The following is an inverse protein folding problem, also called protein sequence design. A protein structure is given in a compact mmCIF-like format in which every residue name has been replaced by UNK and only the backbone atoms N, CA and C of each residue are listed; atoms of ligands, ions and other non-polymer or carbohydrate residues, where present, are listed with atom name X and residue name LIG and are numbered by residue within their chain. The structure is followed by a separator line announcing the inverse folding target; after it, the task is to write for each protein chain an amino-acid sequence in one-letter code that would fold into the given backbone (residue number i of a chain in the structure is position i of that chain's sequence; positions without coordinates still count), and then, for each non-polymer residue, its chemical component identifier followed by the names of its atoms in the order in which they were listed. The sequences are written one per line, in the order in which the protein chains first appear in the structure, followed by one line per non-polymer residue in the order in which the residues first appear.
data_IF_406398799146
#
_entry.id   IF_406398799146
#
_cell.length_a   1.000
_cell.length_b   1.000
_cell.length_c   1.000
_cell.angle_alpha   90.00
_cell.angle_beta   90.00
_cell.angle_gamma   90.00
#
_symmetry.space_group_name_H-M   'P 1'
#
loop_
_entity.id
_entity.type
_entity.pdbx_description
1 polymer ?
#
# COMPACT_ATOMS: atom_id res chain seq x y z
N UNK A 1 20.90 -9.66 1.11
CA UNK A 1 20.49 -10.00 1.07
C UNK A 1 19.81 -9.62 1.39
N UNK A 2 19.43 -9.31 1.32
CA UNK A 2 19.53 -9.62 1.89
C UNK A 2 18.11 -9.35 1.95
N UNK A 3 17.58 -9.53 1.84
CA UNK A 3 16.61 -9.84 2.30
C UNK A 3 16.81 -10.57 3.25
N UNK A 4 17.71 -10.93 3.50
CA UNK A 4 17.55 -12.01 3.84
C UNK A 4 17.29 -11.66 5.68
N UNK A 5 17.77 -10.76 5.42
CA UNK A 5 17.88 -9.90 7.02
C UNK A 5 16.19 -10.53 7.57
N UNK A 6 15.52 -10.13 7.53
CA UNK A 6 14.00 -10.88 7.12
C UNK A 6 13.89 -11.92 7.46
N UNK A 7 14.26 -12.90 6.91
CA UNK A 7 14.41 -14.00 6.88
C UNK A 7 15.24 -14.68 8.49
N UNK A 8 16.17 -14.21 9.06
CA UNK A 8 17.01 -14.10 10.03
C UNK A 8 15.97 -14.18 11.28
N UNK A 9 14.84 -13.42 10.89
CA UNK A 9 14.15 -13.22 12.27
C UNK A 9 13.21 -13.66 12.15
N UNK A 10 13.29 -14.92 10.98
CA UNK A 10 11.73 -15.34 11.03
C UNK A 10 11.00 -14.99 11.66
N UNK A 11 10.36 -13.48 11.19
CA UNK A 11 9.02 -13.45 11.36
C UNK A 11 8.50 -12.73 9.67
N UNK A 12 8.07 -13.82 9.07
CA UNK A 12 8.11 -13.08 7.70
C UNK A 12 6.51 -13.07 8.04
N UNK A 13 5.76 -11.97 8.14
CA UNK A 13 4.32 -11.73 8.45
C UNK A 13 3.75 -11.08 7.35
N UNK A 14 3.12 -11.66 6.96
CA UNK A 14 2.02 -10.68 5.81
C UNK A 14 1.48 -9.89 6.23
N UNK A 15 0.82 -10.10 7.02
CA UNK A 15 -0.14 -8.67 7.07
C UNK A 15 0.99 -7.50 8.00
N UNK A 16 2.16 -8.03 8.35
CA UNK A 16 3.00 -6.30 8.40
C UNK A 16 3.05 -5.93 6.94
N UNK A 17 3.56 -6.90 5.71
CA UNK A 17 3.96 -6.43 4.53
C UNK A 17 2.93 -5.73 3.89
N UNK A 18 1.68 -6.11 4.33
CA UNK A 18 0.31 -5.15 3.99
C UNK A 18 0.10 -4.11 4.59
N UNK A 19 0.53 -4.15 5.82
CA UNK A 19 0.73 -2.80 6.04
C UNK A 19 2.08 -1.74 5.73
N UNK A 20 3.30 -2.52 5.24
CA UNK A 20 3.91 -1.62 4.90
C UNK A 20 3.43 -1.02 3.71
N UNK A 21 2.69 -1.87 2.70
CA UNK A 21 2.44 -1.91 1.38
C UNK A 21 1.84 -0.14 1.06
N UNK A 22 0.17 -0.22 2.15
CA UNK A 22 -0.11 0.55 2.40
C UNK A 22 0.34 1.94 2.77
N UNK A 23 1.00 1.82 3.45
CA UNK A 23 2.03 3.04 4.01
C UNK A 23 3.05 3.72 2.82
N UNK A 24 3.84 2.76 2.22
CA UNK A 24 4.83 3.12 0.99
C UNK A 24 3.86 3.87 -0.36
N UNK A 25 2.60 3.35 -0.27
CA UNK A 25 1.64 3.37 -1.62
C UNK A 25 1.00 5.13 -1.25
N UNK A 26 0.58 5.10 -0.16
CA UNK A 26 0.35 6.10 0.46
C UNK A 26 0.94 7.36 0.62
N UNK A 27 2.17 7.24 0.71
CA UNK A 27 3.67 7.87 0.61
C UNK A 27 3.47 8.35 -0.97
N UNK A 28 3.59 7.49 -1.53
CA UNK A 28 3.83 7.38 -3.19
C UNK A 28 3.01 8.10 -3.65
N UNK A 29 1.60 8.12 -3.49
CA UNK A 29 0.29 8.82 -3.53
C UNK A 29 0.50 10.47 -3.56
N UNK A 30 0.68 10.46 -1.98
CA UNK A 30 1.24 12.24 -1.96
C UNK A 30 2.17 12.71 -2.95
N UNK A 31 3.48 11.95 -3.08
CA UNK A 31 4.66 12.42 -3.58
C UNK A 31 4.04 12.79 -4.86
N UNK A 32 3.41 11.49 -5.96
CA UNK A 32 3.07 11.57 -7.32
C UNK A 32 2.11 13.03 -7.30
N UNK A 33 1.31 13.21 -6.66
CA UNK A 33 0.45 14.53 -6.64
C UNK A 33 1.67 15.77 -6.84
N UNK A 34 2.25 16.12 -5.93
CA UNK A 34 3.37 17.10 -5.85
C UNK A 34 3.65 16.97 -6.82
N UNK A 35 4.44 16.03 -7.81
CA UNK A 35 4.96 16.11 -9.14
C UNK A 35 4.02 16.45 -10.18
N UNK A 36 2.74 16.11 -10.24
CA UNK A 36 1.59 16.44 -11.11
C UNK A 36 2.00 17.65 -10.85
N UNK A 37 1.15 18.36 -9.58
CA UNK A 37 1.48 20.23 -9.52
C UNK A 37 2.38 20.59 -9.75
N UNK A 38 3.84 20.11 -9.68
CA UNK A 38 5.33 20.52 -10.52
C UNK A 38 4.85 20.72 -12.00
N UNK A 39 4.41 19.61 -12.75
CA UNK A 39 4.54 19.84 -13.87
C UNK A 39 3.62 20.65 -14.31
N UNK A 40 2.27 21.01 -13.95
CA UNK A 40 1.31 21.60 -14.16
C UNK A 40 1.28 23.62 -14.34
N UNK A 41 2.46 23.69 -13.31
CA UNK A 41 2.78 24.74 -13.12
C UNK A 41 3.98 25.43 -14.31
N UNK A 42 4.48 24.17 -14.41
CA UNK A 42 5.25 24.22 -15.84
C UNK A 42 5.09 24.10 -17.48
N UNK A 43 3.72 23.95 -17.22
CA UNK A 43 2.42 23.60 -18.06
C UNK A 43 3.06 22.16 -19.09
N UNK A 44 3.68 21.06 -18.52
CA UNK A 44 3.60 20.27 -19.42
C UNK A 44 3.22 19.09 -18.66
N UNK A 45 1.55 19.02 -19.78
CA UNK A 45 0.79 17.97 -19.21
C UNK A 45 0.72 16.84 -20.04
N UNK A 46 1.89 16.48 -19.96
CA UNK A 46 2.24 15.05 -20.67
C UNK A 46 2.62 14.59 -19.18
N UNK A 47 3.89 14.85 -18.50
CA UNK A 47 4.47 14.86 -17.62
C UNK A 47 3.10 14.86 -16.20
N UNK A 48 2.12 15.63 -16.24
CA UNK A 48 1.49 15.89 -15.24
C UNK A 48 0.42 14.82 -15.45
N UNK A 49 0.02 13.95 -16.53
CA UNK A 49 -1.31 13.22 -16.76
C UNK A 49 -0.59 12.09 -16.21
N UNK A 50 0.90 11.74 -16.69
CA UNK A 50 1.59 10.31 -16.08
C UNK A 50 1.52 10.54 -14.38
N UNK A 51 1.94 11.97 -14.24
CA UNK A 51 2.11 11.64 -12.53
C UNK A 51 0.22 11.73 -11.60
N UNK A 52 -0.60 12.09 -12.45
CA UNK A 52 -1.85 11.74 -12.15
C UNK A 52 -2.46 10.26 -12.33
N UNK A 53 -1.86 9.67 -13.14
CA UNK A 53 -2.15 8.20 -12.95
C UNK A 53 -1.26 7.13 -12.15
N UNK A 54 0.31 7.61 -12.07
CA UNK A 54 0.95 6.75 -11.39
C UNK A 54 0.02 7.25 -9.50
N UNK A 55 -0.36 8.37 -9.54
CA UNK A 55 -0.89 9.09 -8.01
C UNK A 55 -2.22 7.97 -7.79
N UNK A 56 -3.28 7.74 -9.03
CA UNK A 56 -4.17 6.78 -8.87
C UNK A 56 -3.87 5.85 -8.64
N UNK A 57 -2.87 5.20 -9.18
CA UNK A 57 -2.52 4.03 -8.85
C UNK A 57 -2.44 3.43 -7.48
N UNK A 58 -1.50 4.51 -6.85
CA UNK A 58 -0.72 4.19 -5.45
C UNK A 58 -1.88 4.06 -4.85
N UNK A 59 -2.93 4.93 -5.03
CA UNK A 59 -4.21 4.91 -4.10
C UNK A 59 -5.24 3.54 -4.46
N UNK A 60 -5.02 3.16 -5.25
CA UNK A 60 -5.63 1.52 -5.86
C UNK A 60 -5.12 0.61 -5.35
N UNK A 61 -3.90 0.62 -5.23
CA UNK A 61 -2.88 -0.07 -4.38
C UNK A 61 -2.89 -0.16 -2.98
N UNK A 62 -3.37 0.64 -2.00
CA UNK A 62 -3.62 0.77 -1.00
C UNK A 62 -4.67 0.30 -0.50
N UNK A 63 -5.45 0.92 -1.24
CA UNK A 63 -6.93 0.15 -1.32
C UNK A 63 -7.18 -1.08 -1.17
N UNK A 64 -6.41 -1.66 -2.07
CA UNK A 64 -6.31 -3.41 -1.87
C UNK A 64 -5.77 -3.82 -1.05
N UNK A 65 -4.58 -3.05 -0.25
CA UNK A 65 -3.87 -3.75 0.37
C UNK A 65 -4.85 -3.74 1.97
N UNK A 66 -5.39 -2.70 1.73
CA UNK A 66 -6.34 -2.59 3.55
C UNK A 66 -7.30 -3.52 3.36
N UNK A 67 -7.87 -3.94 2.08
CA UNK A 67 -9.33 -4.97 1.75
C UNK A 67 -8.67 -6.18 2.59
N UNK A 68 -7.51 -6.05 2.02
CA UNK A 68 -6.60 -7.45 2.56
C UNK A 68 -6.61 -7.13 3.57
N UNK A 69 -5.88 -6.73 4.14
CA UNK A 69 -5.45 -6.90 5.60
C UNK A 69 -6.30 -7.27 6.56
N UNK A 70 -7.82 -6.18 6.04
CA UNK A 70 -8.91 -6.07 6.83
C UNK A 70 -9.50 -7.82 7.19
N UNK A 71 -9.13 -8.35 5.81
CA UNK A 71 -9.91 -9.46 5.64
C UNK A 71 -8.90 -10.28 6.62
N UNK A 72 -7.85 -10.33 6.97
CA UNK A 72 -6.39 -11.04 7.36
C UNK A 72 -6.75 -11.02 8.91
N UNK A 73 -7.38 -9.44 9.61
CA UNK A 73 -7.50 -9.10 10.66
C UNK A 73 -8.73 -10.32 11.37
N UNK A 74 -9.63 -9.98 10.09
CA UNK A 74 -10.88 -10.35 10.61
C UNK A 74 -10.96 -12.31 11.07
N UNK A 75 -10.29 -12.64 10.09
CA UNK A 75 -10.43 -13.94 10.41
C UNK A 75 -9.19 -14.33 11.44
N UNK A 76 -8.26 -13.46 11.30
CA UNK A 76 -7.52 -14.36 12.85
C UNK A 76 -7.93 -13.82 13.92
N UNK A 77 -9.34 -12.83 14.43
CA UNK A 77 -9.72 -12.37 15.01
C UNK A 77 -10.77 -13.47 15.19
N UNK A 78 -11.71 -14.18 14.52
CA UNK A 78 -12.46 -15.24 14.57
C UNK A 78 -11.67 -16.17 14.72
N UNK A 79 -10.54 -16.85 14.61
CA UNK A 79 -9.90 -18.09 14.80
C UNK A 79 -10.10 -17.92 16.51
N UNK A 80 -9.44 -16.89 16.92
CA UNK A 80 -9.54 -16.94 17.91
C UNK A 80 -10.84 -16.75 18.82
N UNK A 81 -11.90 -16.75 18.13
CA UNK A 81 -12.68 -16.51 18.83
C UNK A 81 -13.43 -17.92 18.02
N UNK A 82 -13.47 -18.11 17.55
CA UNK A 82 -14.36 -19.04 17.27
C UNK A 82 -14.82 -19.28 16.20
N UNK A 83 -14.87 -18.75 15.93
CA UNK A 83 -15.09 -19.12 15.83
C UNK A 83 -15.52 -18.32 14.57
N UNK A 84 -16.44 -18.55 14.60
CA UNK A 84 -16.93 -17.75 14.25
C UNK A 84 -16.72 -17.62 13.45
N UNK A 85 -17.26 -18.32 13.65
CA UNK A 85 -17.87 -17.42 13.02
C UNK A 85 -18.11 -17.10 12.53
N UNK A 86 -18.62 -17.14 12.28
CA UNK A 86 -18.43 -16.77 11.57
C UNK A 86 -18.40 -16.11 12.04
#
# INVERSE_FOLDING_TARGET
MSMSTTETTGTRDVTYDLISVIYHALQGAETYQMYEQDAKQEGDQEAAALFHEAHQSSRQWADRAKTLLGQRMSQGGRQSGSGQSS
#
